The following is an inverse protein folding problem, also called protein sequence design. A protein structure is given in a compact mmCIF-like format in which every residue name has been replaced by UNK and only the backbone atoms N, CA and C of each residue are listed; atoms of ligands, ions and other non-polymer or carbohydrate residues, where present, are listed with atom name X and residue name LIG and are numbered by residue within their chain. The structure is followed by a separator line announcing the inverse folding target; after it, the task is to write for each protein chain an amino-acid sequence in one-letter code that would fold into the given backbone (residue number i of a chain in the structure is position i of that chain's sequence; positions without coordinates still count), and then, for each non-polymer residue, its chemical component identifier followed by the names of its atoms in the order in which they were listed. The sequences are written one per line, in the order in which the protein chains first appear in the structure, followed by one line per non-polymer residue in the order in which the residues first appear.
data_IF_063149312446
#
_entry.id   IF_063149312446
#
_cell.length_a   1.000
_cell.length_b   1.000
_cell.length_c   1.000
_cell.angle_alpha   90.00
_cell.angle_beta   90.00
_cell.angle_gamma   90.00
#
_symmetry.space_group_name_H-M   'P 1'
#
loop_
_entity.id
_entity.type
_entity.pdbx_description
1 polymer ?
#
# COMPACT_ATOMS: atom_id res chain seq x y z
N UNK A 1 20.26 19.91 -30.39
CA UNK A 1 19.44 18.68 -30.32
C UNK A 1 18.37 19.05 -30.82
N UNK A 2 17.53 18.63 -31.92
CA UNK A 2 16.77 18.72 -32.43
C UNK A 2 15.68 17.44 -31.96
N UNK A 3 14.68 17.57 -31.72
CA UNK A 3 13.50 17.03 -30.89
C UNK A 3 12.42 16.70 -31.65
N UNK A 4 11.97 15.22 -32.16
CA UNK A 4 11.15 14.99 -33.32
C UNK A 4 9.60 14.39 -32.24
N UNK A 5 8.74 14.74 -32.54
CA UNK A 5 7.27 14.35 -31.65
C UNK A 5 7.07 12.83 -32.77
N UNK A 6 7.23 12.18 -31.64
CA UNK A 6 6.37 10.30 -32.12
C UNK A 6 5.58 9.69 -31.45
N UNK A 7 5.03 8.87 -32.38
CA UNK A 7 4.29 8.22 -31.02
C UNK A 7 4.61 6.64 -31.21
N UNK A 8 4.64 6.00 -29.96
CA UNK A 8 5.26 4.05 -29.73
C UNK A 8 3.88 3.29 -30.16
N UNK A 9 4.05 2.51 -31.19
CA UNK A 9 2.97 1.86 -31.76
C UNK A 9 3.40 0.30 -30.87
N UNK A 10 4.62 -0.19 -31.08
CA UNK A 10 4.82 -1.57 -30.53
C UNK A 10 6.17 -0.87 -29.33
N UNK A 11 6.00 -2.20 -28.33
CA UNK A 11 6.97 -2.25 -27.27
C UNK A 11 7.30 -3.58 -26.83
N UNK A 12 8.86 -3.70 -27.44
CA UNK A 12 9.42 -5.49 -27.12
C UNK A 12 9.53 -5.17 -25.56
N UNK A 13 8.95 -5.55 -24.40
CA UNK A 13 9.42 -5.75 -23.08
C UNK A 13 10.93 -6.25 -22.95
N UNK A 14 11.27 -7.30 -23.62
CA UNK A 14 12.57 -8.05 -23.72
C UNK A 14 13.70 -7.87 -24.00
N UNK A 15 13.34 -6.85 -24.62
CA UNK A 15 14.63 -6.00 -25.45
C UNK A 15 15.01 -4.99 -25.10
N UNK A 16 13.94 -4.59 -24.19
CA UNK A 16 13.54 -2.59 -24.29
C UNK A 16 13.49 -1.76 -25.58
N UNK A 17 13.07 -2.01 -26.03
CA UNK A 17 12.95 -1.19 -27.73
C UNK A 17 11.33 -1.53 -28.06
N UNK A 18 11.63 -0.11 -28.97
CA UNK A 18 9.99 0.40 -29.73
C UNK A 18 9.69 0.61 -30.82
N UNK A 19 8.71 0.31 -30.99
CA UNK A 19 8.68 0.42 -32.92
C UNK A 19 8.28 2.31 -32.58
N UNK A 20 8.46 3.08 -33.64
CA UNK A 20 7.67 4.57 -33.48
C UNK A 20 7.03 5.30 -34.93
N UNK A 21 6.24 5.74 -34.71
CA UNK A 21 5.58 6.17 -35.51
C UNK A 21 6.39 7.70 -35.51
N UNK A 22 7.31 8.78 -36.17
CA UNK A 22 7.47 10.09 -36.37
C UNK A 22 6.97 10.51 -37.31
N UNK A 23 6.26 11.93 -36.37
CA UNK A 23 4.94 12.20 -37.25
C UNK A 23 5.94 12.88 -38.14
N UNK A 24 5.22 13.40 -39.83
CA UNK A 24 5.64 13.57 -41.12
C UNK A 24 6.62 13.42 -41.67
N UNK A 25 7.18 11.81 -41.00
CA UNK A 25 9.03 11.08 -41.38
C UNK A 25 8.50 9.97 -41.93
N UNK A 26 7.32 9.15 -40.68
CA UNK A 26 7.20 7.66 -41.13
C UNK A 26 5.54 7.55 -41.82
N UNK A 27 5.26 8.43 -42.14
CA UNK A 27 3.57 8.59 -42.37
C UNK A 27 3.73 7.70 -43.76
N UNK A 28 2.83 6.50 -43.93
CA UNK A 28 1.93 5.38 -44.57
C UNK A 28 3.81 4.43 -44.51
N UNK A 29 4.04 4.21 -43.98
CA UNK A 29 5.21 3.26 -43.73
C UNK A 29 4.72 1.77 -43.47
N UNK A 30 5.11 0.73 -43.87
CA UNK A 30 4.55 -0.61 -43.44
C UNK A 30 5.14 -1.28 -42.30
N UNK A 31 6.56 -0.57 -42.20
CA UNK A 31 7.87 -1.13 -41.03
C UNK A 31 7.83 -0.19 -40.47
N UNK A 32 7.51 0.10 -39.25
CA UNK A 32 8.04 1.62 -38.10
C UNK A 32 9.76 1.29 -37.80
N UNK A 33 10.54 2.44 -37.89
CA UNK A 33 11.68 1.77 -37.10
C UNK A 33 11.83 1.57 -35.56
N UNK A 34 12.54 1.08 -35.82
CA UNK A 34 13.47 0.67 -34.02
C UNK A 34 13.96 1.74 -33.14
N UNK A 35 13.56 1.78 -31.80
CA UNK A 35 14.28 2.34 -31.62
C UNK A 35 14.94 2.26 -30.21
N UNK A 36 15.83 2.93 -29.48
CA UNK A 36 16.41 2.28 -28.51
C UNK A 36 15.57 3.83 -27.22
N UNK A 37 15.36 3.41 -25.64
CA UNK A 37 15.20 3.68 -24.78
C UNK A 37 16.12 4.65 -23.67
N UNK A 38 16.06 6.26 -23.70
CA UNK A 38 17.10 6.71 -23.05
C UNK A 38 16.35 6.53 -21.49
N UNK A 39 17.34 5.72 -20.99
CA UNK A 39 16.93 5.54 -19.61
C UNK A 39 17.64 6.73 -18.58
N UNK A 40 17.17 7.00 -17.69
CA UNK A 40 17.50 8.53 -16.39
C UNK A 40 18.76 7.41 -15.95
N UNK A 41 19.47 8.64 -15.62
CA UNK A 41 20.35 8.01 -14.67
C UNK A 41 19.93 7.37 -13.01
N UNK A 42 20.24 5.96 -12.64
CA UNK A 42 19.18 5.62 -11.57
C UNK A 42 18.01 4.29 -12.09
N UNK A 43 17.62 4.69 -13.32
CA UNK A 43 16.64 3.57 -14.25
C UNK A 43 17.67 2.66 -14.75
N UNK A 44 18.23 1.67 -13.95
CA UNK A 44 19.00 0.86 -14.90
C UNK A 44 17.84 -0.77 -15.17
N UNK A 45 17.79 -0.78 -16.59
CA UNK A 45 16.93 -1.36 -17.12
C UNK A 45 16.71 -2.83 -16.66
N UNK A 46 18.42 -3.10 -15.86
CA UNK A 46 18.48 -5.08 -15.10
C UNK A 46 17.95 -4.98 -13.95
N UNK A 47 17.29 -3.86 -13.45
CA UNK A 47 16.63 -3.78 -11.73
C UNK A 47 15.35 -2.61 -11.86
N UNK A 48 14.88 -1.83 -12.88
CA UNK A 48 13.84 -0.89 -12.98
C UNK A 48 13.25 -1.25 -14.24
N UNK A 49 11.88 -1.03 -14.10
CA UNK A 49 11.11 -0.79 -15.40
C UNK A 49 10.18 0.44 -15.33
N UNK A 50 9.86 1.53 -16.53
CA UNK A 50 8.77 2.21 -16.88
C UNK A 50 8.01 1.45 -17.70
N UNK A 51 6.69 1.48 -17.00
CA UNK A 51 5.68 1.00 -18.29
C UNK A 51 5.62 1.74 -19.18
N UNK A 52 5.77 1.38 -21.10
CA UNK A 52 5.53 1.81 -22.19
C UNK A 52 4.52 0.91 -22.42
N UNK A 53 4.01 2.11 -23.13
CA UNK A 53 2.37 1.54 -23.78
C UNK A 53 2.29 1.71 -25.51
N UNK A 54 1.71 1.13 -25.92
CA UNK A 54 1.29 1.48 -27.52
C UNK A 54 0.45 2.94 -27.18
N UNK A 55 0.61 4.06 -28.09
CA UNK A 55 0.06 4.96 -28.17
C UNK A 55 0.68 5.94 -27.38
N UNK A 56 1.90 5.85 -26.35
CA UNK A 56 2.33 6.61 -26.09
C UNK A 56 3.01 8.02 -26.56
N UNK A 57 3.12 9.18 -26.02
CA UNK A 57 3.59 10.29 -27.23
C UNK A 57 4.86 10.55 -26.15
N UNK A 58 5.87 10.78 -27.40
CA UNK A 58 7.32 10.93 -27.02
C UNK A 58 7.90 11.56 -27.72
N UNK A 59 9.13 12.08 -27.47
CA UNK A 59 10.25 12.62 -28.15
C UNK A 59 11.30 12.07 -28.48
N UNK A 60 11.92 12.33 -29.57
CA UNK A 60 13.34 11.23 -30.23
C UNK A 60 13.68 12.54 -30.79
N UNK A 61 15.24 11.62 -30.32
CA UNK A 61 16.90 12.50 -31.55
C UNK A 61 17.10 11.24 -31.90
N UNK A 62 18.10 11.64 -32.41
CA UNK A 62 18.93 10.23 -33.38
C UNK A 62 20.20 10.53 -32.67
N UNK A 63 21.18 9.18 -32.65
CA UNK A 63 22.15 8.69 -32.03
C UNK A 63 23.18 9.60 -32.91
N UNK A 64 23.90 10.63 -32.70
CA UNK A 64 25.00 11.06 -33.59
C UNK A 64 24.48 12.37 -34.77
N UNK A 65 23.20 12.16 -34.77
CA UNK A 65 22.32 12.74 -35.62
C UNK A 65 21.90 12.26 -37.09
N UNK A 66 22.50 10.52 -36.92
CA UNK A 66 22.11 9.37 -37.92
C UNK A 66 20.60 9.37 -37.71
N UNK A 67 19.60 9.43 -38.56
CA UNK A 67 18.46 9.32 -38.58
C UNK A 67 18.16 7.76 -38.62
N UNK A 68 18.67 6.59 -38.94
CA UNK A 68 18.34 5.36 -38.91
C UNK A 68 18.63 4.97 -37.33
N UNK A 69 19.04 5.10 -36.20
CA UNK A 69 19.23 5.48 -35.33
C UNK A 69 18.32 5.88 -34.20
N UNK A 70 17.25 5.99 -34.04
CA UNK A 70 16.49 7.24 -33.39
C UNK A 70 16.66 6.31 -31.89
N UNK A 71 16.62 7.39 -31.17
CA UNK A 71 16.68 7.31 -29.32
C UNK A 71 15.05 8.19 -28.86
N UNK A 72 14.18 7.57 -28.05
CA UNK A 72 13.35 7.91 -27.25
C UNK A 72 13.58 8.44 -26.36
N UNK A 73 13.58 10.12 -25.95
CA UNK A 73 13.97 10.66 -25.12
C UNK A 73 13.71 11.35 -23.67
N UNK A 74 12.25 10.70 -24.00
CA UNK A 74 11.46 10.92 -22.84
C UNK A 74 9.93 11.03 -23.27
N UNK A 75 8.79 11.41 -22.37
CA UNK A 75 7.09 11.12 -22.43
C UNK A 75 7.09 12.18 -23.11
N UNK A 76 6.26 13.11 -24.27
CA UNK A 76 5.75 14.31 -24.55
C UNK A 76 4.60 14.23 -24.22
N UNK A 77 4.26 15.62 -22.88
CA UNK A 77 2.65 15.63 -22.29
C UNK A 77 2.14 15.89 -23.96
N UNK A 78 0.90 15.55 -23.38
CA UNK A 78 -0.32 15.26 -24.01
C UNK A 78 -0.91 17.03 -23.88
N UNK A 79 -1.45 17.95 -25.35
CA UNK A 79 -2.16 19.51 -25.05
C UNK A 79 -3.26 19.32 -23.92
N UNK A 80 -3.94 18.20 -24.04
CA UNK A 80 -4.98 18.52 -23.14
C UNK A 80 -5.19 17.27 -21.68
N UNK A 81 -5.61 17.53 -20.92
CA UNK A 81 -6.04 16.25 -20.24
C UNK A 81 -5.19 16.07 -19.57
N UNK A 82 -3.83 16.58 -19.22
CA UNK A 82 -2.74 17.09 -18.08
C UNK A 82 -3.48 16.30 -16.63
N UNK A 83 -2.74 15.84 -16.19
CA UNK A 83 -2.76 15.48 -14.52
C UNK A 83 -2.20 16.65 -13.85
N UNK A 84 -2.81 17.63 -12.93
CA UNK A 84 -2.25 18.64 -12.36
C UNK A 84 -2.07 18.34 -10.78
N UNK A 85 -1.23 18.71 -9.56
CA UNK A 85 -1.12 18.42 -8.50
C UNK A 85 -1.19 16.76 -7.88
N UNK A 86 -0.92 15.68 -8.72
CA UNK A 86 -0.59 14.31 -8.36
C UNK A 86 0.48 14.41 -9.16
N UNK A 87 1.36 13.29 -8.26
CA UNK A 87 2.12 12.20 -8.74
C UNK A 87 1.78 10.49 -9.07
N UNK A 88 1.75 9.73 -9.97
CA UNK A 88 0.96 8.48 -10.16
C UNK A 88 2.10 7.52 -10.54
N UNK A 89 1.98 6.28 -9.99
CA UNK A 89 3.08 5.26 -10.31
C UNK A 89 1.85 4.69 -10.64
N UNK A 90 2.39 3.65 -12.01
CA UNK A 90 1.60 2.06 -12.23
C UNK A 90 2.60 2.05 -13.00
N UNK A 91 1.86 0.24 -12.70
CA UNK A 91 2.94 -0.78 -13.25
C UNK A 91 2.29 -2.03 -13.15
N UNK A 92 2.29 -3.19 -14.02
CA UNK A 92 2.02 -4.12 -13.25
C UNK A 92 2.23 -5.30 -11.70
N UNK A 93 3.62 -4.74 -11.42
CA UNK A 93 3.85 -5.11 -10.19
C UNK A 93 4.86 -3.86 -9.74
N UNK A 94 4.95 -3.34 -7.91
CA UNK A 94 5.64 -2.37 -7.52
C UNK A 94 6.18 -3.04 -6.30
N UNK A 95 7.28 -3.07 -6.51
CA UNK A 95 8.28 -3.01 -5.30
C UNK A 95 9.27 -1.77 -4.54
N UNK A 96 9.29 -1.23 -3.52
CA UNK A 96 10.02 -0.24 -2.73
C UNK A 96 10.33 -1.24 -1.65
N UNK A 97 11.63 -0.82 -2.09
CA UNK A 97 12.96 -1.62 -1.16
C UNK A 97 13.91 -0.64 -0.46
N UNK A 98 14.33 -0.77 0.67
CA UNK A 98 15.25 -0.23 0.82
C UNK A 98 16.27 -0.63 2.33
N UNK A 99 17.49 -0.49 2.16
CA UNK A 99 18.40 -0.90 3.38
C UNK A 99 18.26 -0.80 4.88
N UNK A 100 17.94 -0.06 4.94
CA UNK A 100 18.12 1.04 6.29
C UNK A 100 16.96 1.16 6.78
N UNK A 101 16.07 2.41 5.90
CA UNK A 101 14.88 3.04 6.66
C UNK A 101 13.95 3.21 5.27
N UNK A 102 12.46 2.92 5.26
CA UNK A 102 11.53 3.68 4.27
C UNK A 102 11.03 4.70 5.24
N UNK A 103 11.20 5.68 5.09
CA UNK A 103 9.70 7.10 5.60
C UNK A 103 8.70 7.27 4.34
N UNK A 104 7.71 7.03 5.04
CA UNK A 104 6.54 7.55 4.31
C UNK A 104 5.70 8.73 4.87
N UNK A 105 5.59 10.03 4.50
CA UNK A 105 5.25 11.29 5.16
C UNK A 105 4.03 11.66 4.50
N UNK A 106 3.28 12.40 5.16
CA UNK A 106 2.05 13.16 4.14
C UNK A 106 1.18 13.02 5.30
N UNK A 107 0.12 14.25 5.04
CA UNK A 107 -1.70 14.45 5.92
C UNK A 107 -2.25 13.16 6.03
N UNK A 108 -2.75 12.44 4.84
CA UNK A 108 -3.41 11.21 5.17
C UNK A 108 -2.43 9.82 4.07
N UNK A 109 -2.59 8.66 4.40
CA UNK A 109 -2.01 7.53 3.91
C UNK A 109 -3.24 7.04 3.89
N UNK A 110 -3.86 6.70 2.25
CA UNK A 110 -4.94 5.53 2.20
C UNK A 110 -4.28 4.14 1.71
N UNK A 111 -4.24 2.86 2.38
CA UNK A 111 -4.18 1.89 1.57
C UNK A 111 -4.65 1.01 1.32
N UNK A 112 -5.04 0.02 0.24
CA UNK A 112 -6.24 0.13 -0.87
C UNK A 112 -5.62 -1.71 -1.40
N UNK A 113 -5.78 -2.32 -0.66
CA UNK A 113 -5.59 -4.00 -0.81
C UNK A 113 -6.62 -5.16 -0.56
N UNK A 114 -6.65 -6.03 -0.80
CA UNK A 114 -7.18 -7.43 -0.30
C UNK A 114 -6.90 -7.59 0.54
N UNK A 115 -5.02 -8.28 1.05
CA UNK A 115 -4.21 -8.08 2.13
C UNK A 115 -3.29 -7.33 2.15
N UNK A 116 -3.03 -7.12 3.52
CA UNK A 116 -1.76 -5.89 4.26
C UNK A 116 -1.22 -7.35 4.98
N UNK A 117 -0.15 -7.51 5.19
CA UNK A 117 1.03 -8.37 5.93
C UNK A 117 1.99 -7.15 6.51
N UNK A 118 2.27 -7.84 7.85
CA UNK A 118 3.56 -7.07 8.38
C UNK A 118 4.21 -8.22 9.17
N UNK A 119 5.13 -8.70 9.15
CA UNK A 119 6.01 -9.53 9.72
C UNK A 119 6.37 -8.78 10.82
N UNK A 120 6.67 -7.89 11.15
CA UNK A 120 7.31 -6.59 12.32
C UNK A 120 6.64 -6.14 13.17
N UNK A 121 7.07 -5.82 14.33
CA UNK A 121 5.80 -4.54 15.12
C UNK A 121 5.50 -3.80 14.40
N UNK A 122 4.13 -3.55 14.98
CA UNK A 122 3.28 -2.21 14.60
C UNK A 122 2.88 -1.35 15.67
N UNK A 123 3.70 -0.16 15.69
CA UNK A 123 3.37 0.83 17.02
C UNK A 123 2.12 1.98 16.11
N UNK A 124 1.10 1.94 16.95
CA UNK A 124 -0.06 2.82 16.64
C UNK A 124 -0.24 3.80 17.87
N UNK A 125 0.55 4.93 18.04
CA UNK A 125 0.31 6.28 19.18
C UNK A 125 -0.93 6.78 19.02
N UNK A 126 -1.67 6.32 18.97
CA UNK A 126 -3.23 7.09 18.48
C UNK A 126 -4.39 6.31 18.56
N UNK A 127 -5.74 6.46 18.21
CA UNK A 127 -6.69 5.66 17.97
C UNK A 127 -6.45 5.16 16.62
N UNK A 128 -7.08 3.66 16.80
CA UNK A 128 -7.74 2.38 16.26
C UNK A 128 -9.33 2.55 15.95
N UNK A 129 -9.55 2.26 14.62
CA UNK A 129 -11.23 2.04 14.23
C UNK A 129 -10.85 0.64 13.57
N UNK A 130 -11.60 -0.09 13.93
CA UNK A 130 -11.51 -2.03 13.27
C UNK A 130 -13.39 -1.95 13.25
N UNK A 131 -13.94 -1.94 11.98
CA UNK A 131 -14.60 -1.99 11.96
C UNK A 131 -15.90 -3.48 11.11
N UNK A 132 -14.80 -4.16 11.33
CA UNK A 132 -15.06 -5.94 11.24
C UNK A 132 -13.97 -6.71 12.78
N UNK A 133 -14.56 -7.63 12.80
CA UNK A 133 -13.94 -8.59 14.20
C UNK A 133 -12.33 -8.36 14.12
N UNK A 134 -11.87 -8.34 15.05
CA UNK A 134 -10.17 -8.83 14.83
C UNK A 134 -10.54 -10.19 15.91
N UNK A 135 -9.37 -10.73 15.17
CA UNK A 135 -9.10 -12.12 15.62
C UNK A 135 -7.36 -12.76 16.18
N UNK A 136 -7.25 -13.07 16.90
CA UNK A 136 -5.72 -12.86 17.44
C UNK A 136 -5.66 -14.55 18.01
N UNK A 137 -4.18 -15.38 17.23
CA UNK A 137 -4.15 -16.26 17.26
C UNK A 137 -3.44 -16.57 18.78
N UNK A 138 -3.14 -15.83 19.95
CA UNK A 138 -2.07 -15.85 20.74
C UNK A 138 -2.76 -14.47 21.72
N UNK A 139 -2.45 -13.92 22.54
CA UNK A 139 -2.73 -12.87 24.00
C UNK A 139 -3.13 -11.90 23.19
N UNK A 140 -4.23 -11.00 23.69
CA UNK A 140 -4.52 -9.56 23.26
C UNK A 140 -4.10 -9.20 24.90
N UNK A 141 -3.31 -8.03 25.33
CA UNK A 141 -2.71 -7.55 26.21
C UNK A 141 -3.44 -6.11 27.18
N UNK A 142 -3.80 -5.77 27.10
CA UNK A 142 -4.75 -4.56 27.44
C UNK A 142 -4.28 -3.48 28.89
N UNK A 143 -3.29 -3.05 28.71
CA UNK A 143 -3.03 -2.28 30.19
C UNK A 143 -3.75 -1.17 30.85
N UNK A 144 -4.48 -0.41 29.88
CA UNK A 144 -5.53 0.76 30.32
C UNK A 144 -6.80 0.14 30.34
N UNK A 145 -6.89 -0.90 30.19
CA UNK A 145 -8.36 -1.76 30.64
C UNK A 145 -9.13 -2.09 29.01
N UNK A 146 -10.51 -2.46 29.24
CA UNK A 146 -10.92 -2.45 28.24
C UNK A 146 -12.51 -1.49 28.20
N UNK A 147 -13.03 -0.85 27.68
CA UNK A 147 -14.27 -0.17 27.78
C UNK A 147 -15.19 -0.38 26.51
N UNK A 148 -16.56 -0.90 26.79
CA UNK A 148 -17.65 -0.90 26.17
C UNK A 148 -18.48 -0.04 25.85
N UNK A 149 -17.57 1.41 25.63
CA UNK A 149 -18.64 2.85 25.82
C UNK A 149 -20.02 2.79 24.72
N UNK A 150 -20.55 1.80 23.52
CA UNK A 150 -21.37 1.60 23.10
C UNK A 150 -22.96 1.31 23.10
N UNK A 151 -22.85 0.19 24.49
CA UNK A 151 -23.92 -0.76 24.58
C UNK A 151 -23.73 -2.46 24.10
N UNK A 152 -22.88 -2.55 24.07
CA UNK A 152 -22.73 -4.24 23.73
C UNK A 152 -22.49 -5.31 24.37
N UNK A 153 -22.40 -6.39 24.29
CA UNK A 153 -21.88 -7.39 25.32
C UNK A 153 -20.12 -7.57 25.24
N UNK A 154 -19.80 -7.55 26.17
CA UNK A 154 -18.10 -8.18 26.78
C UNK A 154 -18.65 -9.83 27.05
N UNK A 155 -17.95 -10.73 26.04
CA UNK A 155 -18.44 -12.47 25.98
C UNK A 155 -16.86 -13.04 26.21
N UNK A 156 -16.85 -13.69 27.85
CA UNK A 156 -15.61 -14.81 27.55
C UNK A 156 -16.03 -16.21 27.69
N UNK A 157 -16.05 -16.72 26.74
CA UNK A 157 -15.81 -18.27 26.58
C UNK A 157 -14.67 -19.03 26.93
N UNK A 158 -15.32 -19.57 28.13
CA UNK A 158 -13.70 -20.48 28.79
C UNK A 158 -13.78 -19.31 30.49
N UNK A 159 -12.48 -19.42 30.94
CA UNK A 159 -12.36 -18.73 32.70
C UNK A 159 -12.32 -17.09 32.37
N UNK A 160 -12.79 -16.43 33.87
CA UNK A 160 -12.45 -14.90 33.96
C UNK A 160 -11.79 -15.17 35.18
N UNK A 161 -10.58 -14.70 35.26
CA UNK A 161 -9.65 -14.59 36.06
C UNK A 161 -9.55 -13.32 36.57
N UNK A 162 -10.09 -12.96 37.84
CA UNK A 162 -9.51 -11.66 38.21
C UNK A 162 -8.15 -11.72 39.75
N UNK A 163 -6.95 -10.95 39.29
CA UNK A 163 -6.21 -11.02 40.56
C UNK A 163 -6.31 -9.63 40.84
N UNK A 164 -6.49 -9.41 42.28
CA UNK A 164 -6.03 -8.04 42.88
C UNK A 164 -7.39 -7.73 42.33
N UNK A 165 -8.38 -7.58 41.92
CA UNK A 165 -9.45 -6.97 42.39
C UNK A 165 -10.89 -7.50 41.82
N UNK A 166 -11.61 -7.01 41.70
CA UNK A 166 -13.04 -7.09 41.95
C UNK A 166 -14.11 -7.35 40.50
N UNK A 167 -14.95 -8.18 40.95
CA UNK A 167 -16.42 -7.99 39.75
C UNK A 167 -17.63 -7.24 40.10
N UNK A 168 -17.93 -6.36 39.72
CA UNK A 168 -18.90 -5.55 40.09
C UNK A 168 -20.25 -5.91 39.18
N UNK A 169 -21.50 -6.03 39.14
CA UNK A 169 -22.76 -5.89 38.64
C UNK A 169 -23.53 -4.79 39.67
N UNK A 170 -24.22 -4.12 38.72
CA UNK A 170 -24.79 -2.67 39.69
C UNK A 170 -24.75 -2.67 41.01
N UNK A 171 -23.46 -2.43 41.10
CA UNK A 171 -22.68 -1.70 42.23
C UNK A 171 -22.72 -3.46 43.60
N UNK A 172 -23.28 -4.49 43.18
CA UNK A 172 -22.72 -5.56 43.89
C UNK A 172 -21.42 -6.41 43.72
N UNK A 173 -20.96 -5.99 44.56
CA UNK A 173 -19.54 -7.05 44.64
C UNK A 173 -19.48 -8.50 44.31
N UNK A 174 -18.84 -9.17 43.98
CA UNK A 174 -18.16 -10.95 44.00
C UNK A 174 -18.15 -10.65 44.57
N UNK A 175 -16.64 -10.06 45.07
CA UNK A 175 -16.06 -10.34 46.13
C UNK A 175 -16.41 -9.97 47.93
N UNK A 176 -17.84 -9.01 47.57
CA UNK A 176 -17.82 -8.84 49.34
C UNK A 176 -19.65 -8.73 49.29
N UNK A 177 -20.38 -9.24 48.09
CA UNK A 177 -21.72 -9.53 48.68
C UNK A 177 -22.04 -10.54 49.90
N UNK A 178 -23.64 -10.55 50.12
CA UNK A 178 -23.91 -11.14 51.94
C UNK A 178 -25.40 -11.13 51.04
N UNK A 179 -26.00 -12.50 51.46
CA UNK A 179 -27.25 -12.73 51.47
C UNK A 179 -28.13 -12.65 52.79
N UNK A 180 -29.25 -11.98 53.08
CA UNK A 180 -30.07 -11.54 54.05
C UNK A 180 -30.51 -13.21 54.70
N UNK A 181 -30.55 -13.83 55.42
CA UNK A 181 -30.38 -14.48 56.08
C UNK A 181 -29.59 -16.04 56.24
N UNK A 182 -28.14 -15.88 56.02
CA UNK A 182 -27.03 -16.55 56.81
C UNK A 182 -27.04 -16.60 57.99
N UNK A 183 -27.37 -17.59 58.65
CA UNK A 183 -27.52 -17.77 60.26
C UNK A 183 -25.79 -17.21 60.69
N UNK A 184 -25.12 -16.74 59.87
CA UNK A 184 -23.40 -16.51 60.50
C UNK A 184 -22.64 -17.83 60.34
N UNK A 185 -23.33 -19.07 59.61
CA UNK A 185 -23.08 -20.07 59.29
C UNK A 185 -21.63 -20.32 58.49
N UNK A 186 -20.38 -20.64 58.80
CA UNK A 186 -19.10 -21.48 57.96
C UNK A 186 -19.41 -21.58 56.97
N UNK A 187 -19.39 -20.75 55.65
CA UNK A 187 -19.77 -21.96 53.92
C UNK A 187 -18.61 -22.61 53.98
N UNK A 188 -18.71 -23.73 54.23
CA UNK A 188 -18.07 -25.02 53.70
C UNK A 188 -17.04 -24.19 52.56
N UNK A 189 -15.52 -24.69 52.58
CA UNK A 189 -14.71 -24.59 51.89
C UNK A 189 -14.96 -25.43 50.41
N UNK A 190 -14.48 -25.03 49.48
CA UNK A 190 -14.84 -25.35 47.84
C UNK A 190 -14.16 -26.32 47.68
N UNK A 191 -15.17 -27.34 46.94
CA UNK A 191 -14.15 -28.83 46.77
C UNK A 191 -13.66 -28.25 45.01
#
# INVERSE_FOLDING_TARGET
MSLYPAVIREYDATRRKVRIEIIGMTDGDNLLPESDLMYSLGDKSSHTEIEILSGDTVWVDFLANDPRYPIVVGFRPPEVGNVVGWRRYHHQNIELSADSEMILKGKNLKIQFETIETTGTTTNNSQITNKSPVVNEEIVSMNAGMNNGKGGTVSCDGGLNVVNGDVTSDGISLKNHHHQGDSGGTTGHAQ
#
